data_IF_864704418810
#
_entry.id   IF_864704418810
#
_cell.length_a   1.000
_cell.length_b   1.000
_cell.length_c   1.000
_cell.angle_alpha   90.00
_cell.angle_beta   90.00
_cell.angle_gamma   90.00
#
_symmetry.space_group_name_H-M   'P 1'
#
loop_
_entity.id
_entity.type
_entity.pdbx_description
1 polymer ?
#
# COMPACT_ATOMS: atom_id res chain seq x y z
N UNK A 1 -19.04 3.50 -3.74
CA UNK A 1 -18.39 2.54 -4.40
C UNK A 1 -17.53 2.95 -5.52
N UNK A 2 -16.59 2.47 -6.23
CA UNK A 2 -16.28 2.50 -7.38
C UNK A 2 -16.99 1.80 -8.57
N UNK A 3 -17.84 2.64 -9.66
CA UNK A 3 -18.37 2.19 -10.45
C UNK A 3 -18.54 2.22 -11.97
N UNK A 4 -18.42 1.39 -12.48
CA UNK A 4 -18.71 0.09 -12.49
C UNK A 4 -17.80 -0.82 -12.21
N UNK A 5 -18.19 -2.25 -11.17
CA UNK A 5 -17.64 -2.79 -10.73
C UNK A 5 -16.80 -3.78 -12.30
N UNK A 6 -15.41 -4.00 -11.68
CA UNK A 6 -14.60 -4.76 -12.51
C UNK A 6 -14.94 -6.44 -12.52
N UNK A 7 -15.26 -6.91 -13.75
CA UNK A 7 -15.53 -8.46 -13.42
C UNK A 7 -14.42 -8.78 -14.28
N UNK A 8 -14.07 -10.04 -13.71
CA UNK A 8 -13.31 -10.98 -13.97
C UNK A 8 -13.47 -12.19 -14.00
N UNK A 9 -12.53 -13.18 -15.27
CA UNK A 9 -12.90 -14.31 -15.30
C UNK A 9 -12.88 -15.47 -13.98
N UNK A 10 -13.92 -16.18 -14.21
CA UNK A 10 -13.67 -17.49 -12.72
C UNK A 10 -12.35 -18.10 -12.60
N UNK A 11 -11.75 -18.11 -13.64
CA UNK A 11 -10.33 -18.89 -12.97
C UNK A 11 -9.31 -17.77 -12.36
N UNK A 12 -9.36 -16.78 -12.80
CA UNK A 12 -8.60 -15.55 -12.23
C UNK A 12 -9.07 -15.49 -11.10
N UNK A 13 -9.97 -15.22 -10.73
CA UNK A 13 -11.23 -14.61 -9.46
C UNK A 13 -10.50 -15.65 -8.73
N UNK A 14 -10.69 -17.04 -9.00
CA UNK A 14 -10.45 -18.22 -8.09
C UNK A 14 -8.75 -18.16 -7.32
N UNK A 15 -8.23 -18.21 -8.69
CA UNK A 15 -6.57 -17.85 -8.42
C UNK A 15 -6.21 -16.72 -7.40
N UNK A 16 -7.20 -15.49 -7.42
CA UNK A 16 -6.67 -14.42 -6.82
C UNK A 16 -7.09 -14.86 -5.01
N UNK A 17 -8.29 -15.28 -5.05
CA UNK A 17 -9.15 -15.84 -3.70
C UNK A 17 -8.20 -16.89 -3.47
N UNK A 18 -7.40 -17.94 -3.49
CA UNK A 18 -6.25 -18.80 -3.29
C UNK A 18 -5.46 -18.41 -2.74
N UNK A 19 -4.51 -17.53 -3.51
CA UNK A 19 -3.69 -16.16 -3.05
C UNK A 19 -3.77 -15.64 -1.98
N UNK A 20 -4.92 -15.07 -2.17
CA UNK A 20 -5.17 -14.30 -0.89
C UNK A 20 -5.61 -15.13 0.82
N UNK A 21 -5.72 -16.59 0.60
CA UNK A 21 -5.88 -17.56 1.02
C UNK A 21 -4.71 -17.85 1.92
N UNK A 22 -3.36 -18.20 1.19
CA UNK A 22 -2.02 -18.67 1.44
C UNK A 22 -1.42 -17.10 1.77
N UNK A 23 -1.97 -15.95 1.42
CA UNK A 23 -1.05 -14.88 2.52
C UNK A 23 -1.40 -15.10 3.82
N UNK A 24 -3.30 -15.07 4.13
CA UNK A 24 -3.33 -15.28 5.24
C UNK A 24 -2.72 -16.22 6.10
N UNK A 25 -2.65 -17.23 5.63
CA UNK A 25 -2.18 -18.42 6.46
C UNK A 25 -0.91 -18.12 6.86
N UNK A 26 0.09 -17.10 6.01
CA UNK A 26 1.62 -16.62 6.20
C UNK A 26 1.42 -16.12 7.27
N UNK A 27 0.70 -14.57 7.07
CA UNK A 27 -0.02 -14.00 8.47
C UNK A 27 0.52 -14.53 9.80
N UNK A 28 -0.57 -15.39 9.87
CA UNK A 28 -0.83 -16.20 11.22
C UNK A 28 0.27 -16.88 11.31
N UNK A 29 0.99 -17.71 10.75
CA UNK A 29 2.40 -18.29 10.96
C UNK A 29 3.66 -17.24 11.54
N UNK A 30 3.47 -16.44 10.69
CA UNK A 30 4.50 -15.05 11.23
C UNK A 30 4.15 -14.37 12.55
N UNK A 31 2.75 -14.41 12.84
CA UNK A 31 1.87 -13.90 14.08
C UNK A 31 2.75 -15.30 15.36
N UNK A 32 2.23 -16.33 14.70
CA UNK A 32 2.65 -17.50 16.08
C UNK A 32 4.19 -17.52 16.29
N UNK A 33 4.58 -17.15 15.10
CA UNK A 33 6.46 -17.12 15.50
C UNK A 33 6.68 -16.36 16.16
N UNK A 34 6.10 -15.02 16.27
CA UNK A 34 6.48 -14.09 16.81
C UNK A 34 6.34 -14.05 18.50
N UNK A 35 5.10 -14.52 18.61
CA UNK A 35 4.41 -14.92 19.70
C UNK A 35 5.19 -15.90 20.97
N UNK A 36 6.33 -16.91 20.50
CA UNK A 36 6.82 -17.75 21.48
C UNK A 36 8.04 -16.89 21.51
N UNK A 37 8.41 -15.33 21.80
CA UNK A 37 8.76 -14.66 22.07
C UNK A 37 8.39 -13.87 22.84
N UNK A 38 7.11 -13.48 23.05
CA UNK A 38 6.56 -12.72 23.95
C UNK A 38 5.92 -12.85 25.29
N UNK A 39 6.97 -13.53 25.98
CA UNK A 39 6.45 -13.74 27.25
C UNK A 39 7.51 -13.98 27.96
N UNK A 40 8.42 -12.89 27.84
CA UNK A 40 9.77 -12.68 28.61
C UNK A 40 9.13 -10.78 29.12
N UNK A 41 9.58 -10.29 30.87
CA UNK A 41 9.02 -9.05 31.42
C UNK A 41 9.38 -8.37 30.49
N UNK A 42 10.10 -8.38 29.82
CA UNK A 42 10.44 -7.09 28.77
C UNK A 42 9.55 -7.06 27.35
N UNK A 43 9.01 -7.91 26.68
CA UNK A 43 8.99 -8.22 25.07
C UNK A 43 7.42 -8.96 26.03
N UNK A 44 6.81 -8.47 26.82
CA UNK A 44 5.22 -8.75 27.08
C UNK A 44 4.45 -8.42 25.55
N UNK A 45 3.05 -8.66 26.03
CA UNK A 45 1.90 -8.69 25.27
C UNK A 45 2.03 -6.98 25.06
N UNK A 46 2.21 -5.91 25.60
CA UNK A 46 1.50 -4.73 26.06
C UNK A 46 3.10 -4.08 24.83
N UNK A 47 4.39 -4.62 24.77
CA UNK A 47 5.34 -4.52 24.22
C UNK A 47 5.31 -4.27 23.06
N UNK A 48 4.48 -6.28 22.36
CA UNK A 48 4.58 -6.96 21.06
C UNK A 48 3.45 -5.47 20.63
N UNK A 49 2.03 -5.24 21.26
CA UNK A 49 1.12 -4.23 20.49
C UNK A 49 2.16 -3.06 19.94
N UNK A 50 2.54 -2.31 21.13
CA UNK A 50 3.18 -0.87 21.33
C UNK A 50 3.98 -0.64 19.74
N UNK A 51 5.02 -1.88 19.59
CA UNK A 51 6.23 -1.92 18.76
C UNK A 51 5.04 -2.05 17.37
N UNK A 52 4.11 -2.92 17.59
CA UNK A 52 3.31 -3.02 16.17
C UNK A 52 2.73 -1.81 15.69
N UNK A 53 2.29 -1.29 16.54
CA UNK A 53 1.51 0.70 16.49
C UNK A 53 2.61 1.52 15.83
N UNK A 54 4.02 0.94 16.38
CA UNK A 54 5.01 2.22 15.98
C UNK A 54 5.36 1.88 14.45
N UNK A 55 5.42 0.56 14.41
CA UNK A 55 5.66 0.04 12.96
C UNK A 55 4.58 0.54 11.78
N UNK A 56 3.56 0.93 11.98
CA UNK A 56 2.77 1.47 11.31
C UNK A 56 2.50 2.42 11.37
N UNK A 57 3.52 3.66 12.13
CA UNK A 57 3.06 5.13 12.18
C UNK A 57 2.99 5.69 11.02
N UNK A 58 3.80 5.40 9.87
CA UNK A 58 4.38 6.05 8.99
C UNK A 58 2.34 5.65 8.11
N UNK A 59 2.27 4.74 8.18
CA UNK A 59 1.31 4.29 6.95
C UNK A 59 -0.14 4.79 8.09
N UNK A 60 -0.29 5.14 8.81
CA UNK A 60 -1.28 5.96 9.97
C UNK A 60 -1.98 7.23 9.14
N UNK A 61 -1.39 7.38 8.05
CA UNK A 61 -1.78 8.98 7.50
C UNK A 61 -2.55 7.99 6.38
N UNK A 62 -3.48 8.18 5.84
CA UNK A 62 -4.53 7.70 4.76
C UNK A 62 -3.79 7.96 3.61
N UNK A 63 -3.17 9.32 3.28
CA UNK A 63 -2.46 9.93 2.15
C UNK A 63 -1.28 9.22 1.91
N UNK A 64 -0.37 8.74 3.10
CA UNK A 64 0.76 7.48 3.07
C UNK A 64 0.02 6.57 2.11
N UNK A 65 -0.53 5.84 2.65
CA UNK A 65 -1.03 4.59 1.84
C UNK A 65 -1.88 4.68 0.62
N UNK A 66 -2.68 5.81 0.22
CA UNK A 66 -2.98 6.25 -1.42
C UNK A 66 -1.57 6.74 -2.10
N UNK A 67 -1.07 8.02 -1.77
CA UNK A 67 0.42 7.29 -2.49
C UNK A 67 1.49 6.24 -3.24
N UNK A 68 1.43 5.51 -1.95
CA UNK A 68 2.34 4.39 -2.31
C UNK A 68 1.08 3.33 -3.41
N UNK A 69 -0.18 3.28 -3.04
CA UNK A 69 -0.91 2.77 -3.82
C UNK A 69 -1.05 2.79 -5.06
N UNK A 70 -0.81 4.52 -5.25
CA UNK A 70 -0.88 4.91 -6.91
C UNK A 70 0.52 4.83 -7.54
N UNK A 71 1.63 5.03 -6.60
CA UNK A 71 2.54 4.96 -7.71
C UNK A 71 2.91 3.58 -7.58
N UNK A 72 2.50 2.14 -6.61
CA UNK A 72 2.97 0.65 -6.86
C UNK A 72 1.89 0.12 -8.34
N UNK A 73 0.58 1.07 -8.50
CA UNK A 73 -0.07 0.60 -9.72
C UNK A 73 0.13 1.54 -10.60
N UNK A 74 0.82 2.52 -10.94
CA UNK A 74 0.43 3.64 -12.05
C UNK A 74 2.26 3.60 -12.67
N UNK A 75 3.02 3.60 -11.28
CA UNK A 75 4.63 3.63 -11.61
C UNK A 75 4.78 4.93 -11.69
N UNK A 76 5.96 5.34 -12.43
CA UNK A 76 6.09 7.09 -11.73
C UNK A 76 5.53 7.82 -12.31
N UNK A 77 5.36 8.77 -11.77
CA UNK A 77 4.14 10.06 -12.08
C UNK A 77 4.50 11.70 -11.38
N UNK A 78 4.03 12.93 -11.84
CA UNK A 78 4.04 13.92 -11.98
C UNK A 78 3.45 13.96 -10.49
N UNK A 79 3.48 15.23 -10.11
CA UNK A 79 2.85 15.81 -9.12
C UNK A 79 1.29 16.27 -9.46
N UNK A 80 1.12 16.45 -10.39
CA UNK A 80 -0.14 16.88 -11.05
C UNK A 80 -1.05 15.55 -11.33
N UNK A 81 -0.12 14.41 -12.23
CA UNK A 81 -0.74 13.64 -12.29
C UNK A 81 -1.24 12.72 -11.00
N UNK A 82 0.33 12.55 -9.83
CA UNK A 82 -0.75 11.99 -8.39
C UNK A 82 -1.89 12.74 -7.99
N UNK A 83 -2.02 14.19 -8.29
CA UNK A 83 -2.97 14.81 -7.54
C UNK A 83 -4.14 14.46 -8.04
N UNK A 84 -4.37 14.08 -9.55
CA UNK A 84 -5.58 13.30 -10.23
C UNK A 84 -5.72 12.24 -9.73
N UNK A 85 -5.19 11.55 -9.95
CA UNK A 85 -5.20 10.20 -9.15
C UNK A 85 -5.75 9.73 -8.10
N UNK A 86 -5.29 11.14 -6.67
CA UNK A 86 -5.57 11.03 -5.42
C UNK A 86 -6.93 11.61 -5.18
N UNK A 87 -8.24 11.87 -5.73
CA UNK A 87 -8.95 12.52 -5.76
C UNK A 87 -9.46 12.94 -4.26
N UNK A 88 -9.22 14.50 -4.53
CA UNK A 88 -9.74 15.10 -3.03
C UNK A 88 -8.40 15.44 -2.43
N UNK A 89 -7.44 15.41 -2.56
CA UNK A 89 -5.92 15.52 -2.39
C UNK A 89 -5.77 16.96 -2.46
N UNK A 90 -5.53 18.31 -1.50
CA UNK A 90 -5.20 19.61 -1.69
C UNK A 90 -3.56 19.55 -2.23
N UNK A 91 -3.20 20.23 -3.09
CA UNK A 91 -1.77 20.74 -3.49
C UNK A 91 -0.89 20.57 -2.27
N UNK A 92 -1.29 21.69 -1.01
CA UNK A 92 -0.14 21.59 0.08
C UNK A 92 -0.32 19.91 0.78
N UNK A 93 -1.63 19.29 0.81
CA UNK A 93 -1.37 18.10 1.18
C UNK A 93 -0.46 17.04 0.88
N UNK A 94 -1.04 16.69 -0.62
CA UNK A 94 0.22 16.53 -0.84
C UNK A 94 1.39 16.73 -1.03
N UNK A 95 2.03 17.75 -1.32
CA UNK A 95 3.19 18.16 -0.98
C UNK A 95 3.87 17.77 0.26
N UNK A 96 3.07 17.91 1.11
CA UNK A 96 3.46 17.50 2.74
C UNK A 96 3.60 16.13 2.86
N UNK A 97 2.86 15.21 1.92
CA UNK A 97 2.81 14.10 2.01
C UNK A 97 4.04 13.36 1.31
N UNK A 98 4.38 13.48 0.06
CA UNK A 98 5.54 13.23 -0.82
C UNK A 98 6.75 13.82 -0.25
N UNK A 99 7.06 14.86 0.66
CA UNK A 99 8.21 15.18 1.75
C UNK A 99 8.31 13.79 2.38
N UNK A 100 6.98 14.11 3.53
CA UNK A 100 7.24 12.73 4.15
C UNK A 100 7.65 11.32 3.52
N UNK A 101 6.78 10.68 2.66
CA UNK A 101 6.99 9.28 1.76
C UNK A 101 8.46 9.36 1.49
N UNK A 102 9.23 10.90 1.20
CA UNK A 102 10.44 10.65 1.04
C UNK A 102 11.83 10.80 1.56
N UNK A 103 11.12 11.11 2.91
CA UNK A 103 11.99 11.11 4.17
C UNK A 103 12.33 10.02 4.89
N UNK A 104 10.82 8.87 4.96
CA UNK A 104 10.88 7.63 5.64
C UNK A 104 11.98 6.45 4.28
N UNK A 105 11.88 7.29 3.01
CA UNK A 105 12.68 6.57 2.27
C UNK A 105 11.62 5.58 1.71
N UNK A 106 10.48 5.68 1.36
CA UNK A 106 9.27 5.28 0.90
C UNK A 106 9.16 5.39 -1.41
N UNK A 107 9.79 7.09 -1.36
CA UNK A 107 9.71 7.14 -2.49
C UNK A 107 11.31 7.85 -3.04
N UNK A 108 11.23 8.19 -4.13
CA UNK A 108 12.50 9.16 -4.85
C UNK A 108 11.84 10.29 -5.63
N UNK A 109 12.09 11.37 -5.48
CA UNK A 109 11.92 12.84 -6.48
C UNK A 109 12.88 12.65 -7.33
N UNK A 110 12.61 12.56 -8.53
CA UNK A 110 13.45 12.68 -9.71
C UNK A 110 13.17 14.02 -10.28
N UNK A 111 14.05 14.30 -10.65
CA UNK A 111 14.63 15.79 -11.12
C UNK A 111 15.38 15.55 -12.64
N UNK A 112 14.75 15.88 -13.72
CA UNK A 112 14.95 15.48 -15.59
C UNK A 112 15.33 17.08 -15.48
N UNK A 113 16.59 17.83 -16.06
CA UNK A 113 17.21 19.16 -16.32
C UNK A 113 16.75 18.70 -17.98
N UNK A 114 17.24 20.34 -18.28
CA UNK A 114 16.35 20.80 -18.91
C UNK A 114 15.21 21.66 -20.07
N UNK A 115 15.22 21.78 -20.82
CA UNK A 115 13.82 22.94 -21.09
C UNK A 115 12.61 21.64 -21.62
N UNK A 116 11.51 21.58 -20.81
CA UNK A 116 11.34 22.06 -19.71
C UNK A 116 11.82 21.19 -18.68
N UNK A 117 11.86 21.51 -17.20
CA UNK A 117 12.86 21.19 -16.16
C UNK A 117 11.04 20.16 -15.60
N UNK A 118 11.66 18.62 -15.73
CA UNK A 118 10.56 17.53 -15.20
C UNK A 118 10.84 17.23 -13.87
N UNK A 119 9.73 17.20 -13.09
CA UNK A 119 9.89 16.29 -11.58
C UNK A 119 9.02 15.25 -11.41
N UNK A 120 9.27 13.97 -11.28
CA UNK A 120 8.59 13.21 -11.08
C UNK A 120 9.02 12.59 -10.09
N UNK A 121 8.17 11.32 -9.00
CA UNK A 121 7.78 10.37 -7.95
C UNK A 121 7.65 9.01 -8.64
N UNK A 122 8.58 8.37 -8.05
CA UNK A 122 9.10 7.15 -8.20
C UNK A 122 9.08 6.21 -6.68
N UNK A 123 8.26 4.46 -6.14
CA UNK A 123 9.20 3.98 -5.32
C UNK A 123 10.35 3.78 -5.27
N UNK A 124 10.97 3.60 -3.99
CA UNK A 124 12.30 3.54 -3.94
C UNK A 124 12.23 1.44 -3.37
N UNK A 125 13.64 1.61 -3.55
CA UNK A 125 13.38 -0.42 -3.62
C UNK A 125 12.58 -0.64 -2.54
N UNK A 126 12.79 -0.24 -1.15
CA UNK A 126 11.65 -0.38 0.42
C UNK A 126 10.36 0.11 -0.14
N UNK A 127 9.82 1.45 -0.88
CA UNK A 127 8.60 1.64 -1.33
C UNK A 127 7.49 0.20 -1.95
N UNK A 128 8.62 -0.15 -3.16
CA UNK A 128 8.61 -1.22 -4.08
C UNK A 128 8.12 -2.32 -3.12
N UNK A 129 8.58 -2.75 -2.06
CA UNK A 129 8.45 -4.20 -1.10
C UNK A 129 7.31 -3.67 -0.72
N UNK A 130 7.12 -2.42 0.26
CA UNK A 130 5.80 -2.19 1.08
C UNK A 130 4.80 -2.53 0.43
N UNK A 131 4.85 -1.95 -1.11
CA UNK A 131 3.80 -1.92 -2.22
C UNK A 131 3.40 -3.64 -2.27
N UNK A 132 4.12 -4.76 -2.63
CA UNK A 132 3.79 -5.53 -3.01
C UNK A 132 3.20 -6.41 -1.34
N UNK A 133 4.14 -6.21 0.03
CA UNK A 133 3.36 -6.83 0.84
C UNK A 133 1.70 -6.14 1.17
N UNK A 134 1.27 -4.53 0.47
CA UNK A 134 0.05 -4.57 1.04
C UNK A 134 -0.48 -4.65 -0.36
N UNK A 135 -0.25 -5.00 -1.82
CA UNK A 135 -0.78 -5.55 -2.52
C UNK A 135 -2.09 -6.39 -2.59
N UNK A 136 -1.91 -7.55 -1.52
CA UNK A 136 -3.06 -8.77 -1.35
C UNK A 136 -4.19 -8.41 -0.54
N UNK A 137 -3.66 -7.41 0.78
CA UNK A 137 -4.65 -6.48 1.59
C UNK A 137 -5.53 -5.61 0.39
N UNK A 138 -5.10 -5.15 -0.39
CA UNK A 138 -5.94 -4.10 -1.35
C UNK A 138 -6.46 -4.87 -2.76
N UNK A 139 -6.35 -6.08 -2.57
CA UNK A 139 -7.11 -7.15 -3.54
C UNK A 139 -7.98 -7.68 -3.10
N UNK A 140 -7.73 -7.92 -1.64
CA UNK A 140 -9.20 -8.59 -0.90
C UNK A 140 -10.22 -7.24 -0.23
N UNK A 141 -9.47 -6.20 -0.14
CA UNK A 141 -10.66 -4.71 -0.23
C UNK A 141 -11.24 -4.39 -0.97
N UNK A 142 -10.71 -4.69 -2.43
CA UNK A 142 -11.00 -4.44 -3.59
C UNK A 142 -12.77 -5.52 -4.14
N UNK A 143 -12.26 -7.07 -3.90
CA UNK A 143 -13.39 -8.05 -3.47
C UNK A 143 -14.43 -7.52 -2.61
N UNK A 144 -13.99 -7.36 -1.55
CA UNK A 144 -15.07 -7.29 -0.25
C UNK A 144 -15.70 -6.12 -0.39
N UNK A 145 -15.35 -5.60 -1.46
CA UNK A 145 -16.22 -3.89 -1.71
C UNK A 145 -16.79 -4.01 -2.57
N UNK A 146 -17.23 -5.01 -3.24
CA UNK A 146 -17.91 -5.35 -4.87
C UNK A 146 -17.14 -4.12 -5.82
N UNK A 147 -15.55 -3.96 -5.73
CA UNK A 147 -15.04 -3.54 -6.64
C UNK A 147 -14.36 -4.51 -7.76
N UNK A 148 -14.65 -5.53 -7.00
CA UNK A 148 -14.24 -6.90 -8.27
C UNK A 148 -15.53 -7.52 -8.10
N UNK A 149 -15.44 -8.12 -9.36
CA UNK A 149 -16.75 -9.68 -8.99
C UNK A 149 -16.26 -10.39 -9.92
N UNK A 150 -16.81 -11.29 -9.65
CA UNK A 150 -16.72 -12.87 -10.78
C UNK A 150 -18.03 -12.52 -11.84
N UNK A 151 -17.32 -12.91 -12.97
CA UNK A 151 -17.87 -12.71 -14.00
C UNK A 151 -19.33 -13.82 -14.33
N UNK A 152 -20.29 -13.70 -14.49
CA UNK A 152 -21.31 -14.80 -14.29
C UNK A 152 -21.11 -15.48 -15.54
N UNK A 153 -21.16 -16.88 -15.51
CA UNK A 153 -20.96 -17.35 -16.47
C UNK A 153 -22.08 -17.70 -17.55
#
# INVERSE_FOLDING_TARGET
MVEPSMRIKSDDFASINTTIGQVRNHGSDIRSTLEKYSDDEIHNIAWEVQAGVEALGVFGSRWTIEILAALYIAGERRFNELRHLLNGISSRTLSDKLRACKEVGLIDRIVIEGPPIRVSYKLTEHGTRCGKLLSPLVAYMKIRNGAIIEEDV
#
